data_IF_853285785696
#
_entry.id   IF_853285785696
#
_cell.length_a   1.000
_cell.length_b   1.000
_cell.length_c   1.000
_cell.angle_alpha   90.00
_cell.angle_beta   90.00
_cell.angle_gamma   90.00
#
_symmetry.space_group_name_H-M   'P 1'
#
loop_
_entity.id
_entity.type
_entity.pdbx_description
1 polymer ?
#
# COMPACT_ATOMS: atom_id res chain seq x y z
N UNK A 1 -3.40 6.23 -23.77
CA UNK A 1 -4.14 6.55 -22.91
C UNK A 1 -3.41 6.49 -21.60
N UNK A 2 -2.99 7.93 -20.95
CA UNK A 2 -2.01 7.98 -19.76
C UNK A 2 -3.17 7.66 -18.81
N UNK A 3 -2.62 6.36 -17.70
CA UNK A 3 -2.81 6.27 -16.56
C UNK A 3 -1.75 6.71 -15.26
N UNK A 4 -1.90 8.07 -15.08
CA UNK A 4 -1.53 8.62 -13.96
C UNK A 4 -2.77 8.66 -12.88
N UNK A 5 -2.60 8.36 -11.90
CA UNK A 5 -3.38 8.18 -10.38
C UNK A 5 -2.51 9.17 -9.62
N UNK A 6 -3.20 9.99 -9.22
CA UNK A 6 -2.87 10.96 -8.22
C UNK A 6 -4.01 10.25 -7.18
N UNK A 7 -3.76 10.29 -5.69
CA UNK A 7 -4.37 9.93 -5.09
C UNK A 7 -3.78 11.79 -3.93
N UNK A 8 -4.67 12.63 -4.08
CA UNK A 8 -4.59 13.60 -3.18
C UNK A 8 -5.33 12.85 -2.04
N UNK A 9 -4.16 13.10 -0.76
CA UNK A 9 -4.94 13.24 0.70
C UNK A 9 -4.04 14.65 1.52
N UNK A 10 -5.42 14.91 2.68
CA UNK A 10 -5.21 17.05 2.87
C UNK A 10 -3.77 17.09 2.79
N UNK A 11 -2.64 15.96 3.34
CA UNK A 11 -1.37 16.29 3.54
C UNK A 11 -0.15 15.39 3.04
N UNK A 12 -0.64 14.45 2.35
CA UNK A 12 -0.19 13.40 1.29
C UNK A 12 0.01 13.02 0.26
N UNK A 13 0.88 12.98 -0.97
CA UNK A 13 0.40 12.70 -2.11
C UNK A 13 1.15 11.43 -2.86
N UNK A 14 0.30 9.72 -3.18
CA UNK A 14 1.20 9.32 -3.86
C UNK A 14 0.82 9.08 -5.10
N UNK A 15 1.39 8.94 -6.13
CA UNK A 15 1.96 8.85 -6.94
C UNK A 15 2.59 7.62 -7.72
N UNK A 16 1.52 6.61 -8.23
CA UNK A 16 1.96 5.09 -8.79
C UNK A 16 2.36 5.46 -10.23
N UNK A 17 3.54 5.34 -10.95
CA UNK A 17 3.95 5.40 -12.19
C UNK A 17 4.25 3.58 -12.33
N UNK A 18 3.39 3.17 -13.75
CA UNK A 18 3.35 1.97 -13.70
C UNK A 18 4.71 1.57 -14.68
N UNK A 19 4.51 2.59 -15.70
CA UNK A 19 5.76 2.79 -16.32
C UNK A 19 7.16 3.02 -16.12
N UNK A 20 7.43 3.83 -15.15
CA UNK A 20 8.50 4.06 -14.71
C UNK A 20 8.52 2.46 -13.50
N UNK A 21 7.93 2.09 -13.13
CA UNK A 21 7.70 0.84 -12.00
C UNK A 21 7.65 1.10 -10.51
N UNK A 22 7.82 2.58 -10.52
CA UNK A 22 7.47 3.60 -8.93
C UNK A 22 6.77 3.65 -8.76
N UNK A 23 6.46 3.80 -7.69
CA UNK A 23 5.76 4.83 -6.66
C UNK A 23 6.21 5.37 -5.48
N UNK A 24 5.78 6.83 -5.55
CA UNK A 24 6.45 8.07 -4.80
C UNK A 24 4.99 9.09 -4.54
N UNK A 25 6.28 8.84 -2.57
CA UNK A 25 5.29 8.96 -1.98
C UNK A 25 5.69 10.16 -1.27
N UNK A 26 4.96 11.29 -1.85
CA UNK A 26 5.06 12.91 -1.04
C UNK A 26 4.63 13.49 -0.02
N UNK A 27 5.54 13.43 1.16
CA UNK A 27 4.37 14.37 2.27
C UNK A 27 5.16 15.78 2.31
N UNK A 28 3.70 16.76 2.43
CA UNK A 28 4.30 18.21 2.43
C UNK A 28 2.97 18.03 3.96
N UNK A 29 4.21 19.76 4.76
CA UNK A 29 3.58 20.05 5.44
C UNK A 29 2.26 21.04 4.49
N UNK A 30 1.18 20.57 4.84
CA UNK A 30 0.01 21.52 4.11
C UNK A 30 0.11 23.35 4.81
N UNK A 31 0.24 23.72 5.96
CA UNK A 31 0.38 24.71 6.55
C UNK A 31 1.67 25.86 5.83
N UNK A 32 2.51 25.01 5.80
CA UNK A 32 4.17 25.23 5.26
C UNK A 32 3.68 25.82 3.82
N UNK A 33 3.05 25.21 3.12
CA UNK A 33 2.76 25.29 1.50
C UNK A 33 1.50 26.38 1.71
N UNK A 34 0.72 26.50 2.30
CA UNK A 34 -0.13 27.55 2.63
C UNK A 34 0.46 28.66 2.48
N UNK A 35 1.06 28.66 3.78
CA UNK A 35 1.95 30.35 4.42
C UNK A 35 3.13 30.77 3.25
N UNK A 36 4.09 29.62 3.04
CA UNK A 36 4.56 30.12 2.17
C UNK A 36 4.96 30.43 0.80
N UNK A 37 3.90 29.72 0.09
CA UNK A 37 3.84 29.48 -1.33
C UNK A 37 4.76 28.35 -1.46
N UNK A 38 5.47 28.00 -0.98
CA UNK A 38 6.68 27.16 -1.62
C UNK A 38 6.73 25.68 -1.24
N UNK A 39 7.37 24.82 -2.24
CA UNK A 39 7.55 23.40 -2.22
C UNK A 39 8.45 22.88 -1.40
N UNK A 40 9.17 24.11 -0.81
CA UNK A 40 10.61 23.70 0.37
C UNK A 40 10.16 22.83 1.25
N UNK A 41 10.89 21.73 1.32
CA UNK A 41 11.25 20.30 2.09
C UNK A 41 9.68 19.64 2.18
N UNK A 42 9.89 18.69 0.86
CA UNK A 42 8.81 17.80 0.79
C UNK A 42 9.58 16.28 1.19
N UNK A 43 9.37 15.54 2.24
CA UNK A 43 9.69 14.72 2.33
C UNK A 43 9.51 13.06 1.02
N UNK A 44 10.24 12.52 0.33
CA UNK A 44 9.96 12.10 -0.54
C UNK A 44 10.13 10.16 -0.40
N UNK A 45 9.46 9.53 -0.52
CA UNK A 45 9.99 8.10 -0.30
C UNK A 45 9.84 7.77 -1.27
N UNK A 46 10.59 6.91 -2.15
CA UNK A 46 10.70 6.32 -3.81
C UNK A 46 10.57 4.64 -3.44
N UNK A 47 9.53 3.96 -3.37
CA UNK A 47 9.44 2.71 -3.53
C UNK A 47 9.25 2.01 -5.13
N UNK A 48 9.58 0.84 -4.82
CA UNK A 48 9.05 0.04 -6.21
C UNK A 48 8.24 -0.12 -6.04
N UNK A 49 7.45 -0.61 -7.66
CA UNK A 49 5.96 -1.17 -7.52
C UNK A 49 5.78 -2.69 -6.73
N UNK A 50 6.78 -3.00 -7.60
CA UNK A 50 7.48 -4.36 -7.46
C UNK A 50 7.13 -4.78 -6.00
N UNK A 51 7.94 -4.05 -5.37
CA UNK A 51 7.96 -4.25 -3.68
C UNK A 51 6.90 -4.25 -3.02
N UNK A 52 5.92 -3.53 -3.68
CA UNK A 52 4.83 -3.62 -3.00
C UNK A 52 3.92 -5.10 -3.12
N UNK A 53 3.34 -5.66 -1.70
CA UNK A 53 2.52 -6.97 -1.53
C UNK A 53 1.25 -6.87 -1.59
N UNK A 54 1.10 -5.92 -0.64
CA UNK A 54 -0.54 -5.60 -0.47
C UNK A 54 -0.99 -4.40 -0.19
N UNK A 55 -2.58 -3.83 -0.25
CA UNK A 55 -2.87 -2.70 0.47
C UNK A 55 -3.72 -2.64 1.52
N UNK A 56 -3.80 -2.81 2.73
CA UNK A 56 -4.79 -2.78 3.50
C UNK A 56 -4.97 -1.39 4.35
N UNK A 57 -6.22 -2.25 4.92
CA UNK A 57 -7.00 -0.84 5.78
C UNK A 57 -7.14 -1.24 6.88
N UNK A 58 -6.54 -0.76 7.65
CA UNK A 58 -6.14 -0.33 9.31
C UNK A 58 -6.98 0.61 10.04
N UNK A 59 -7.42 0.27 11.10
CA UNK A 59 -8.47 0.83 11.98
C UNK A 59 -7.82 1.80 13.14
N UNK A 60 -7.43 2.87 12.84
CA UNK A 60 -6.39 3.75 14.28
C UNK A 60 -7.72 4.61 14.58
N UNK A 61 -7.47 4.49 16.64
CA UNK A 61 -8.20 5.28 17.44
C UNK A 61 -8.01 6.64 17.38
N UNK A 62 -8.90 7.38 16.85
CA UNK A 62 -9.06 8.86 16.54
C UNK A 62 -9.36 9.93 17.81
N UNK A 63 -8.44 9.98 18.54
CA UNK A 63 -8.83 11.46 20.19
C UNK A 63 -9.51 12.16 19.42
N UNK A 64 -11.02 12.28 20.25
CA UNK A 64 -12.05 12.83 20.44
C UNK A 64 -13.38 12.53 19.04
N UNK A 65 -12.37 11.95 18.27
CA UNK A 65 -13.54 11.71 16.74
C UNK A 65 -13.61 10.07 16.47
N UNK A 66 -13.63 9.39 17.67
CA UNK A 66 -13.96 7.53 17.85
C UNK A 66 -12.54 7.03 16.13
N UNK A 67 -13.27 6.20 15.66
CA UNK A 67 -12.69 5.54 15.10
C UNK A 67 -12.22 6.46 13.56
N UNK A 68 -11.05 6.30 12.86
CA UNK A 68 -10.73 6.71 11.59
C UNK A 68 -9.73 5.30 10.91
N UNK A 69 -9.59 5.18 9.59
CA UNK A 69 -9.10 4.64 8.44
C UNK A 69 -7.80 4.96 8.23
N UNK A 70 -6.61 4.20 8.10
CA UNK A 70 -5.71 4.38 7.16
C UNK A 70 -5.47 3.20 6.44
N UNK A 71 -5.35 3.54 5.05
CA UNK A 71 -4.31 3.09 3.84
C UNK A 71 -3.05 2.83 3.97
N UNK A 72 -2.80 1.40 4.35
CA UNK A 72 -1.33 0.56 4.40
C UNK A 72 -0.63 -0.06 3.25
N UNK A 73 0.08 0.83 2.60
CA UNK A 73 1.40 -0.46 1.68
C UNK A 73 2.15 -1.26 2.49
N UNK A 74 1.72 -2.70 2.46
CA UNK A 74 2.54 -3.72 2.80
C UNK A 74 3.93 -3.85 1.57
N UNK A 75 4.98 -3.64 1.92
CA UNK A 75 6.30 -3.66 1.03
C UNK A 75 6.75 -5.46 1.26
N UNK A 76 7.10 -6.06 0.26
CA UNK A 76 8.06 -7.69 0.52
C UNK A 76 9.19 -7.64 1.83
N UNK A 77 9.96 -6.42 1.96
CA UNK A 77 10.71 -6.18 2.87
C UNK A 77 10.37 -6.05 3.89
N UNK A 78 8.70 -6.47 4.37
CA UNK A 78 8.60 -6.32 5.74
C UNK A 78 7.65 -4.92 6.52
N UNK A 79 8.01 -3.93 5.39
CA UNK A 79 8.26 -2.36 5.55
C UNK A 79 6.50 -2.27 5.80
N UNK A 80 5.30 -1.40 6.82
CA UNK A 80 4.26 -1.25 6.08
C UNK A 80 4.40 0.70 5.85
N UNK A 81 3.80 0.78 5.33
CA UNK A 81 3.71 2.56 4.97
C UNK A 81 2.59 3.22 4.61
N UNK A 82 2.20 3.87 5.36
CA UNK A 82 0.93 4.41 5.27
C UNK A 82 0.98 5.46 4.59
N UNK A 83 -0.56 5.28 3.46
CA UNK A 83 -0.51 6.39 2.19
C UNK A 83 -1.31 7.62 3.11
N UNK A 84 -1.62 8.25 4.41
CA UNK A 84 -2.07 8.87 4.78
C UNK A 84 -1.17 9.53 6.25
N UNK A 85 -0.72 10.33 6.64
CA UNK A 85 -0.25 10.75 8.06
C UNK A 85 -0.93 10.50 9.28
N UNK A 86 -2.71 10.89 9.07
CA UNK A 86 -3.56 11.00 9.60
C UNK A 86 -4.57 10.12 9.30
N UNK A 87 -5.70 9.25 10.45
CA UNK A 87 -6.49 8.05 10.08
C UNK A 87 -8.11 9.54 9.06
N UNK A 88 -8.40 8.99 8.03
CA UNK A 88 -9.76 9.16 7.41
C UNK A 88 -10.39 9.00 7.98
N UNK A 89 -11.19 9.99 8.53
CA UNK A 89 -13.13 10.34 9.10
C UNK A 89 -14.42 9.89 8.59
N UNK A 90 -14.32 8.43 8.50
CA UNK A 90 -15.34 8.17 7.81
C UNK A 90 -15.84 6.91 7.66
N UNK A 91 -16.44 6.71 6.55
CA UNK A 91 -17.18 4.94 6.75
C UNK A 91 -15.76 4.63 6.34
N UNK A 92 -15.72 2.44 7.22
CA UNK A 92 -14.85 2.03 6.88
C UNK A 92 -14.87 1.75 5.18
N UNK A 93 -16.11 1.42 4.69
CA UNK A 93 -16.27 0.91 3.40
C UNK A 93 -15.62 1.90 2.22
N UNK A 94 -15.85 2.94 2.66
CA UNK A 94 -14.92 3.92 1.76
C UNK A 94 -13.72 3.88 1.22
N UNK A 95 -13.22 3.63 2.02
CA UNK A 95 -11.75 3.55 2.70
C UNK A 95 -11.15 2.23 1.86
N UNK A 96 -11.94 1.28 2.25
CA UNK A 96 -12.31 -0.08 1.70
C UNK A 96 -12.33 0.32 0.40
N UNK A 97 -13.24 0.48 -0.04
CA UNK A 97 -12.97 0.89 -1.84
C UNK A 97 -12.04 1.69 -2.47
N UNK A 98 -11.38 2.30 -2.01
CA UNK A 98 -9.78 3.13 -2.10
C UNK A 98 -9.12 1.96 -2.44
N UNK A 99 -8.88 1.06 -0.73
CA UNK A 99 -7.70 -0.02 -1.33
C UNK A 99 -7.93 -0.85 -2.29
N UNK A 100 -9.48 -1.42 -2.52
CA UNK A 100 -9.28 -2.45 -3.64
C UNK A 100 -9.33 -1.34 -4.79
N UNK A 101 -9.50 -0.12 -5.08
CA UNK A 101 -8.88 0.37 -6.33
C UNK A 101 -7.84 -0.02 -6.57
N UNK A 102 -7.15 0.36 -5.22
CA UNK A 102 -5.63 0.86 -4.95
C UNK A 102 -5.12 -0.77 -6.14
N UNK A 103 -5.29 -1.72 -5.37
CA UNK A 103 -5.01 -3.25 -5.27
C UNK A 103 -4.89 -3.45 -6.60
N UNK A 104 -6.41 -3.62 -7.08
CA UNK A 104 -6.85 -3.52 -8.83
C UNK A 104 -5.74 -2.88 -9.39
N UNK A 105 -5.47 -1.36 -9.16
CA UNK A 105 -4.85 -0.73 -10.02
C UNK A 105 -3.13 -1.33 -10.47
N UNK A 106 -2.69 -1.78 -8.82
CA UNK A 106 -1.33 -2.19 -9.07
C UNK A 106 -1.01 -3.76 -9.48
N UNK A 107 -2.08 -4.27 -9.76
CA UNK A 107 -2.57 -5.82 -9.96
C UNK A 107 -1.69 -6.76 -8.84
N UNK A 108 -2.31 -6.50 -8.09
CA UNK A 108 -1.72 -7.10 -6.07
C UNK A 108 -2.52 -8.21 -6.56
N UNK A 109 -3.78 -8.23 -6.95
CA UNK A 109 -4.79 -9.73 -6.92
C UNK A 109 -4.15 -10.99 -8.10
N UNK A 110 -3.45 -10.42 -8.87
CA UNK A 110 -2.49 -11.88 -9.46
C UNK A 110 -1.19 -11.83 -9.21
N UNK A 111 -0.71 -11.09 -8.72
CA UNK A 111 0.83 -12.05 -7.85
C UNK A 111 0.70 -12.38 -6.49
N UNK A 112 -0.86 -12.06 -5.73
CA UNK A 112 -0.98 -13.27 -4.61
C UNK A 112 -1.43 -14.55 -4.88
N UNK A 113 -1.88 -14.60 -6.42
CA UNK A 113 -2.47 -16.11 -6.85
C UNK A 113 -1.21 -16.67 -7.49
N UNK A 114 0.01 -15.96 -7.91
CA UNK A 114 1.28 -16.57 -8.01
C UNK A 114 1.71 -17.13 -6.82
N UNK A 115 1.65 -16.11 -5.65
CA UNK A 115 2.75 -16.73 -4.73
C UNK A 115 1.83 -18.38 -3.71
N UNK A 116 0.52 -18.20 -3.79
CA UNK A 116 -0.43 -18.97 -3.14
C UNK A 116 -0.28 -20.62 -4.26
N UNK A 117 0.22 -19.92 -5.42
CA UNK A 117 0.42 -21.64 -6.09
C UNK A 117 1.72 -22.05 -5.96
N UNK A 118 2.82 -21.25 -5.75
CA UNK A 118 4.09 -21.58 -5.82
C UNK A 118 4.08 -22.49 -4.18
N UNK A 119 3.35 -21.53 -3.07
CA UNK A 119 3.47 -22.55 -1.79
C UNK A 119 2.52 -24.13 -1.74
N UNK A 120 1.35 -23.63 -2.45
CA UNK A 120 0.84 -25.36 -2.53
C UNK A 120 1.85 -26.46 -3.16
N UNK A 121 2.45 -26.15 -4.00
CA UNK A 121 2.94 -26.71 -5.19
C UNK A 121 4.85 -27.69 -4.22
N UNK A 122 4.64 -27.23 -3.32
CA UNK A 122 6.39 -27.58 -2.25
C UNK A 122 5.23 -28.64 -1.46
N UNK A 123 4.73 -29.69 -1.06
CA UNK A 123 4.34 -30.14 -0.25
C UNK A 123 3.80 -31.50 -0.89
N UNK A 124 4.74 -32.19 -1.77
CA UNK A 124 4.72 -33.77 -2.33
C UNK A 124 5.71 -34.66 -2.64
N UNK A 125 6.63 -34.80 -1.90
CA UNK A 125 7.78 -36.11 -2.43
C UNK A 125 7.94 -36.60 -1.26
N UNK A 126 7.61 -37.83 -1.37
CA UNK A 126 7.15 -39.72 -0.61
C UNK A 126 8.02 -39.66 0.01
N UNK A 127 8.06 -39.98 1.80
CA UNK A 127 8.28 -41.02 2.76
C UNK A 127 8.01 -42.18 2.15
N UNK A 128 8.95 -43.00 1.39
CA UNK A 128 8.74 -44.27 1.22
C UNK A 128 9.68 -44.53 2.51
N UNK A 129 9.36 -44.94 3.69
CA UNK A 129 10.02 -46.41 4.29
C UNK A 129 9.86 -47.53 4.00
N UNK A 130 11.33 -47.77 3.80
CA UNK A 130 11.63 -48.79 3.49
C UNK A 130 12.68 -49.09 4.85
N UNK A 131 12.95 -50.45 5.53
CA UNK A 131 13.80 -51.29 5.80
C UNK A 131 12.73 -52.04 6.85
N UNK A 132 12.36 -53.64 7.04
CA UNK A 132 13.64 -54.57 7.35
C UNK A 132 13.98 -54.31 8.25
N UNK A 133 13.15 -55.82 9.62
CA UNK A 133 13.73 -56.84 10.19
C UNK A 133 12.24 -57.86 10.68
#
# INVERSE_FOLDING_TARGET
>A
MNHHVDVLLLSQEAIFDKKAGKAVLKTFNLYKKILTFCNGGEEQVVVLIREIRDVNVEEEKVRYFGKGYLIVLRLVTGISHPLTQSAVLGGRSDVEAVAKLLTTFLDLDLAGFHSRIEEESSDSEETLDKDDE
#
